data_IF_894836557416
#
_entry.id   IF_894836557416
#
_cell.length_a   1.000
_cell.length_b   1.000
_cell.length_c   1.000
_cell.angle_alpha   90.00
_cell.angle_beta   90.00
_cell.angle_gamma   90.00
#
_symmetry.space_group_name_H-M   'P 1'
#
loop_
_entity.id
_entity.type
_entity.pdbx_description
1 polymer ?
#
# COMPACT_ATOMS: atom_id res chain seq x y z
N UNK A 1 -35.85 6.18 -15.32
CA UNK A 1 -35.76 4.70 -15.86
C UNK A 1 -36.13 5.37 -17.49
N UNK A 2 -35.18 5.34 -18.46
CA UNK A 2 -35.71 5.81 -20.00
C UNK A 2 -34.42 5.36 -20.64
N UNK A 3 -34.45 4.29 -20.91
CA UNK A 3 -33.74 2.97 -22.32
C UNK A 3 -34.55 3.73 -23.50
N UNK A 4 -32.83 4.54 -24.40
CA UNK A 4 -33.80 4.48 -25.46
C UNK A 4 -32.47 3.56 -26.31
N UNK A 5 -32.44 2.71 -27.19
CA UNK A 5 -32.01 2.03 -28.07
C UNK A 5 -32.19 3.09 -29.51
N UNK A 6 -30.69 3.07 -29.73
CA UNK A 6 -30.31 3.09 -31.09
C UNK A 6 -29.80 2.59 -32.00
N UNK A 7 -30.23 1.67 -32.65
CA UNK A 7 -29.34 0.54 -33.56
C UNK A 7 -29.08 1.04 -35.26
N UNK A 8 -28.13 0.56 -35.59
CA UNK A 8 -27.45 0.34 -36.98
C UNK A 8 -26.90 1.95 -38.07
N UNK A 9 -25.94 2.19 -38.21
CA UNK A 9 -25.73 1.24 -39.63
C UNK A 9 -24.43 1.04 -40.29
N UNK A 10 -24.32 -0.23 -41.31
CA UNK A 10 -23.14 -0.41 -41.58
C UNK A 10 -23.06 0.33 -43.23
N UNK A 11 -21.78 0.78 -43.32
CA UNK A 11 -21.99 1.19 -44.64
C UNK A 11 -20.59 1.08 -45.43
N UNK A 12 -20.52 0.02 -46.07
CA UNK A 12 -19.03 -0.02 -46.96
C UNK A 12 -18.74 0.35 -48.23
N UNK A 13 -18.23 0.97 -48.30
CA UNK A 13 -17.53 1.45 -50.11
C UNK A 13 -15.72 1.57 -50.39
N UNK A 14 -15.68 -0.10 -51.40
CA UNK A 14 -14.90 -0.34 -52.22
C UNK A 14 -14.29 0.91 -52.90
N UNK A 15 -12.82 0.45 -52.97
CA UNK A 15 -11.69 1.00 -53.71
C UNK A 15 -11.85 1.40 -54.97
N UNK A 16 -11.24 1.90 -55.79
CA UNK A 16 -9.14 2.32 -56.15
C UNK A 16 -8.99 3.85 -56.22
N UNK A 17 -7.65 3.91 -56.09
CA UNK A 17 -6.41 4.69 -56.71
C UNK A 17 -5.54 4.34 -56.83
N UNK A 18 -5.00 3.35 -58.10
CA UNK A 18 -3.91 3.30 -58.63
C UNK A 18 -2.43 4.71 -58.33
N UNK A 19 -1.54 4.58 -58.46
CA UNK A 19 0.17 5.05 -58.91
C UNK A 19 0.47 5.92 -57.86
N UNK A 20 1.74 5.82 -57.73
CA UNK A 20 2.64 6.04 -58.20
C UNK A 20 4.23 5.21 -57.48
N UNK A 21 4.60 4.16 -57.60
CA UNK A 21 5.95 3.68 -57.17
C UNK A 21 7.05 4.25 -57.25
N UNK A 22 7.87 5.03 -57.03
CA UNK A 22 8.96 5.22 -56.72
C UNK A 22 10.07 4.36 -55.90
N UNK A 23 10.97 3.57 -56.84
CA UNK A 23 11.44 2.56 -55.88
C UNK A 23 13.59 3.58 -55.73
N UNK A 24 13.03 3.73 -54.03
CA UNK A 24 14.58 3.90 -53.44
C UNK A 24 14.79 2.56 -53.08
N UNK A 25 15.54 1.82 -53.42
CA UNK A 25 17.17 0.62 -53.63
C UNK A 25 17.11 0.59 -51.58
N UNK A 26 16.91 -0.51 -51.58
CA UNK A 26 16.90 -1.55 -50.41
C UNK A 26 18.08 -0.91 -49.68
N UNK A 27 17.92 -1.36 -48.19
CA UNK A 27 18.97 -1.85 -47.31
C UNK A 27 18.25 -2.43 -46.15
N UNK A 28 17.84 -3.36 -45.62
CA UNK A 28 17.82 -4.87 -44.86
C UNK A 28 17.37 -3.18 -43.36
N UNK A 29 16.55 -3.26 -43.47
CA UNK A 29 15.97 -2.52 -41.95
C UNK A 29 14.97 -3.52 -41.19
N UNK A 30 15.22 -4.64 -41.20
CA UNK A 30 14.26 -6.04 -40.52
C UNK A 30 14.97 -6.36 -39.12
N UNK A 31 16.33 -6.51 -39.53
CA UNK A 31 16.48 -6.89 -37.82
C UNK A 31 16.07 -6.17 -36.51
N UNK A 32 16.29 -4.84 -36.66
CA UNK A 32 16.04 -3.85 -35.95
C UNK A 32 14.72 -3.73 -35.55
N UNK A 33 13.77 -3.56 -36.19
CA UNK A 33 12.00 -3.90 -35.80
C UNK A 33 12.34 -5.02 -34.96
N UNK A 34 12.51 -6.02 -35.55
CA UNK A 34 12.30 -7.37 -34.82
C UNK A 34 12.73 -7.59 -33.34
N UNK A 35 14.42 -6.79 -33.66
CA UNK A 35 14.89 -6.70 -32.07
C UNK A 35 14.25 -5.76 -30.82
N UNK A 36 13.71 -5.05 -31.37
CA UNK A 36 13.06 -3.68 -30.78
C UNK A 36 11.46 -4.63 -30.08
N UNK A 37 10.97 -5.30 -31.34
CA UNK A 37 9.38 -6.00 -30.75
C UNK A 37 9.51 -7.23 -29.89
N UNK A 38 10.88 -8.02 -29.99
CA UNK A 38 11.43 -9.06 -29.05
C UNK A 38 11.84 -8.42 -27.71
N UNK A 39 12.41 -7.50 -27.39
CA UNK A 39 12.90 -6.59 -26.44
C UNK A 39 11.31 -6.46 -25.64
N UNK A 40 10.30 -5.96 -26.48
CA UNK A 40 9.10 -5.71 -26.05
C UNK A 40 7.99 -6.63 -25.17
N UNK A 41 8.29 -7.49 -25.97
CA UNK A 41 7.44 -8.67 -25.47
C UNK A 41 8.03 -9.14 -24.25
N UNK A 42 9.67 -9.04 -24.29
CA UNK A 42 10.40 -9.50 -22.77
C UNK A 42 10.07 -8.98 -21.46
N UNK A 43 9.52 -7.80 -21.21
CA UNK A 43 9.88 -6.42 -20.37
C UNK A 43 7.86 -6.94 -20.33
N UNK A 44 6.94 -7.25 -21.03
CA UNK A 44 5.90 -7.72 -20.60
C UNK A 44 5.61 -8.96 -19.74
N UNK A 45 6.75 -9.83 -19.03
CA UNK A 45 6.49 -10.87 -18.67
C UNK A 45 7.17 -10.64 -17.28
N UNK A 46 7.48 -9.71 -16.93
CA UNK A 46 8.22 -9.35 -15.30
C UNK A 46 7.10 -8.09 -14.30
N UNK A 47 5.77 -8.40 -14.41
CA UNK A 47 5.14 -8.43 -13.58
C UNK A 47 4.62 -8.88 -12.12
N UNK A 48 5.84 -9.41 -11.72
CA UNK A 48 5.26 -9.81 -10.49
C UNK A 48 7.13 -9.57 -9.99
N UNK A 49 7.30 -8.59 -9.14
CA UNK A 49 7.87 -7.76 -7.92
C UNK A 49 6.79 -8.33 -7.09
N UNK A 50 7.08 -9.25 -6.30
CA UNK A 50 6.45 -9.94 -5.32
C UNK A 50 7.47 -8.93 -3.96
N UNK A 51 5.97 -7.79 -3.92
CA UNK A 51 5.85 -6.85 -3.15
C UNK A 51 5.62 -7.52 -1.85
N UNK A 52 6.82 -7.95 -0.89
CA UNK A 52 6.57 -8.70 0.22
C UNK A 52 6.09 -7.42 1.26
N UNK A 53 4.70 -7.57 1.16
CA UNK A 53 3.70 -7.05 2.51
C UNK A 53 4.78 -7.59 3.77
N UNK A 54 5.32 -6.95 4.19
CA UNK A 54 5.98 -7.36 5.73
C UNK A 54 4.91 -6.81 6.47
N UNK A 55 4.49 -8.14 6.57
CA UNK A 55 3.02 -7.93 7.34
C UNK A 55 3.33 -7.72 9.11
N UNK A 56 2.62 -6.52 9.27
CA UNK A 56 3.42 -5.68 11.15
C UNK A 56 3.45 -7.10 11.81
N UNK A 57 4.51 -7.46 12.23
CA UNK A 57 4.44 -8.72 13.31
C UNK A 57 3.09 -8.40 13.51
N UNK A 58 2.51 -9.43 13.94
CA UNK A 58 1.18 -9.59 14.76
C UNK A 58 1.45 -9.77 16.53
N UNK A 59 1.16 -8.62 16.42
CA UNK A 59 0.95 -7.89 17.73
C UNK A 59 0.37 -8.85 18.86
N UNK A 60 1.53 -9.55 19.81
CA UNK A 60 1.73 -10.42 20.58
C UNK A 60 -0.16 -10.47 21.26
N UNK A 61 -0.79 -11.31 21.16
CA UNK A 61 -2.35 -11.20 21.52
C UNK A 61 -2.34 -10.21 22.83
N UNK A 62 -2.55 -9.30 22.83
CA UNK A 62 -2.67 -7.99 23.71
C UNK A 62 -3.98 -8.83 25.08
N UNK A 63 -5.22 -9.21 24.55
CA UNK A 63 -6.19 -9.62 25.45
C UNK A 63 -6.43 -9.79 26.58
N UNK A 64 -5.15 -10.77 26.54
CA UNK A 64 -4.85 -11.87 27.96
C UNK A 64 -3.89 -11.13 28.93
N UNK A 65 -3.53 -9.86 28.59
CA UNK A 65 -2.96 -8.85 29.55
C UNK A 65 -3.91 -7.46 29.79
N UNK A 66 -4.84 -7.33 29.31
CA UNK A 66 -6.18 -6.23 29.43
C UNK A 66 -5.49 -4.80 28.55
N UNK A 67 -4.66 -5.10 27.76
CA UNK A 67 -4.31 -3.91 27.15
C UNK A 67 -5.16 -3.08 26.62
N UNK A 68 -6.58 -3.63 25.95
CA UNK A 68 -7.68 -3.26 25.29
C UNK A 68 -8.01 -2.07 26.10
N UNK A 69 -8.74 -2.54 27.39
CA UNK A 69 -9.69 -1.49 28.18
C UNK A 69 -8.49 -0.94 28.73
N UNK A 70 -7.01 -0.96 29.57
CA UNK A 70 -6.44 0.00 30.02
C UNK A 70 -5.96 1.28 28.91
N UNK A 71 -5.49 1.08 27.57
CA UNK A 71 -5.72 1.73 26.54
C UNK A 71 -6.57 2.80 26.23
N UNK A 72 -7.57 1.86 26.27
CA UNK A 72 -8.95 3.00 25.85
C UNK A 72 -9.22 4.34 27.14
N UNK A 73 -9.07 3.56 28.20
CA UNK A 73 -8.59 4.86 29.10
C UNK A 73 -7.22 5.48 29.16
N UNK A 74 -6.30 4.69 28.54
CA UNK A 74 -5.57 6.30 28.64
C UNK A 74 -6.02 6.97 26.69
N UNK A 75 -6.34 6.54 26.36
CA UNK A 75 -6.53 7.08 25.11
C UNK A 75 -7.82 7.75 25.28
N UNK A 76 -8.65 7.73 26.05
CA UNK A 76 -9.72 8.67 26.30
C UNK A 76 -9.80 10.18 25.75
N UNK A 77 -8.82 11.20 26.02
CA UNK A 77 -9.29 12.46 25.78
C UNK A 77 -8.23 12.31 24.77
N UNK A 78 -7.75 11.54 23.95
CA UNK A 78 -7.03 11.81 22.31
C UNK A 78 -7.28 12.24 21.45
N UNK A 79 -6.09 13.61 20.96
CA UNK A 79 -7.63 13.87 19.62
C UNK A 79 -6.91 13.36 17.97
N UNK A 80 -5.89 12.13 18.32
CA UNK A 80 -5.72 10.62 17.72
C UNK A 80 -5.84 9.57 17.94
N UNK A 81 -6.83 9.18 18.48
CA UNK A 81 -7.48 8.14 19.41
C UNK A 81 -6.67 6.67 18.78
N UNK A 82 -6.82 6.35 16.86
CA UNK A 82 -7.04 5.22 16.40
C UNK A 82 -5.17 5.19 16.71
N UNK A 83 -4.67 6.16 16.57
CA UNK A 83 -3.10 5.87 16.50
C UNK A 83 -2.26 6.22 17.95
N UNK A 84 -3.30 6.48 19.13
CA UNK A 84 -2.85 6.74 20.25
C UNK A 84 -3.39 5.39 21.02
N UNK A 85 -4.25 4.51 20.63
CA UNK A 85 -4.60 2.95 20.58
C UNK A 85 -3.63 1.73 20.06
N UNK A 86 -3.15 2.19 19.08
CA UNK A 86 -2.21 1.54 17.58
C UNK A 86 -0.98 1.24 19.33
N UNK A 87 -0.39 2.94 19.13
CA UNK A 87 0.98 2.78 19.99
C UNK A 87 1.09 2.23 21.49
N UNK A 88 -0.24 2.43 22.25
CA UNK A 88 -0.68 2.09 23.68
C UNK A 88 -0.45 0.65 23.59
N UNK A 89 -1.33 -0.26 22.50
CA UNK A 89 -1.46 -1.51 22.27
C UNK A 89 0.13 -2.46 21.92
N UNK A 90 0.81 -1.70 21.59
CA UNK A 90 2.28 -1.93 21.19
C UNK A 90 3.35 -1.87 22.33
N UNK A 91 3.08 -1.19 23.38
CA UNK A 91 3.77 -0.66 24.45
C UNK A 91 3.34 -1.60 25.75
N UNK A 92 1.94 -1.94 25.75
CA UNK A 92 1.37 -2.23 26.36
C UNK A 92 1.32 -4.18 26.70
N UNK A 93 2.02 -4.89 25.26
CA UNK A 93 2.24 -5.68 25.13
C UNK A 93 3.68 -6.00 24.94
N UNK A 94 4.84 -5.14 24.69
CA UNK A 94 6.29 -4.59 25.49
C UNK A 94 6.21 -4.95 26.83
N UNK A 95 5.75 -4.41 27.35
CA UNK A 95 6.02 -4.11 29.21
C UNK A 95 4.80 -5.05 29.51
N UNK A 96 4.95 -6.18 29.50
CA UNK A 96 3.83 -7.21 30.08
C UNK A 96 2.53 -6.66 30.78
N UNK A 97 1.77 -5.74 30.04
CA UNK A 97 0.20 -5.29 30.27
C UNK A 97 0.45 -4.37 30.67
N UNK A 98 1.40 -2.99 31.13
CA UNK A 98 1.80 -1.59 31.99
C UNK A 98 1.40 -1.01 31.15
N UNK A 99 0.44 -0.20 31.54
CA UNK A 99 0.16 1.14 30.90
C UNK A 99 -0.29 2.16 32.10
N UNK A 100 0.28 3.61 32.23
CA UNK A 100 -0.58 4.03 33.52
C UNK A 100 -1.72 4.52 33.07
N UNK A 101 -2.06 4.89 34.15
CA UNK A 101 -4.05 5.45 34.56
C UNK A 101 -4.10 6.26 33.80
N UNK A 102 -5.01 6.25 33.26
CA UNK A 102 -5.66 7.25 31.81
C UNK A 102 -6.40 8.38 32.81
N UNK A 103 -6.56 9.46 31.10
CA UNK A 103 -5.87 10.16 30.51
C UNK A 103 -4.21 10.89 30.93
N UNK A 104 -4.49 10.91 32.10
CA UNK A 104 -3.22 11.75 32.95
C UNK A 104 -2.30 11.72 33.32
N UNK A 105 -2.46 10.16 34.04
CA UNK A 105 -1.79 9.72 34.65
C UNK A 105 -0.02 9.90 34.47
N UNK A 106 0.86 10.46 35.15
CA UNK A 106 2.58 10.28 34.66
C UNK A 106 3.00 8.78 34.43
N UNK A 107 3.79 8.92 33.43
CA UNK A 107 4.74 7.32 32.98
C UNK A 107 4.98 7.15 33.57
N UNK A 108 5.89 7.19 34.79
CA UNK A 108 6.91 6.92 35.41
C UNK A 108 5.60 5.50 36.59
N UNK A 109 4.83 5.62 36.45
CA UNK A 109 3.97 4.70 37.39
C UNK A 109 4.10 3.29 36.27
N UNK A 110 4.60 3.26 35.12
CA UNK A 110 5.04 1.82 34.01
C UNK A 110 6.14 2.51 33.68
N UNK A 111 7.87 2.17 34.23
CA UNK A 111 8.79 2.70 33.90
C UNK A 111 8.99 2.11 32.58
N UNK A 112 8.60 0.85 32.13
CA UNK A 112 9.10 -0.30 30.69
C UNK A 112 8.42 1.16 29.90
N UNK A 113 7.12 1.53 29.90
CA UNK A 113 6.38 2.42 28.87
C UNK A 113 6.96 3.55 28.96
N UNK A 114 7.22 3.91 29.56
CA UNK A 114 7.88 5.39 29.52
C UNK A 114 9.22 5.08 28.88
N UNK A 115 9.96 4.51 28.97
CA UNK A 115 11.26 4.26 28.23
C UNK A 115 11.42 3.90 27.14
N UNK A 116 10.26 3.29 26.56
CA UNK A 116 10.44 2.87 25.40
C UNK A 116 10.29 3.71 24.33
N UNK A 117 11.85 3.86 23.50
CA UNK A 117 11.92 4.72 22.21
C UNK A 117 11.52 3.77 20.67
N UNK A 118 10.80 4.61 19.71
CA UNK A 118 11.20 4.52 18.46
C UNK A 118 12.40 4.47 18.37
N UNK A 119 12.85 3.91 16.68
CA UNK A 119 14.14 4.33 16.21
C UNK A 119 14.55 5.44 16.09
N UNK A 120 13.84 6.55 16.13
CA UNK A 120 14.84 7.79 15.99
C UNK A 120 14.72 8.35 17.58
N UNK A 121 15.39 7.23 18.64
CA UNK A 121 15.56 7.63 19.80
C UNK A 121 14.29 8.89 20.43
N UNK A 122 13.03 8.68 19.65
CA UNK A 122 11.83 9.80 20.42
C UNK A 122 11.03 8.52 21.39
N UNK A 123 10.13 9.65 22.04
CA UNK A 123 8.98 8.59 23.15
C UNK A 123 7.61 7.89 21.66
N UNK A 124 8.01 6.76 22.28
CA UNK A 124 7.03 5.59 21.19
C UNK A 124 5.82 5.38 21.98
N UNK A 125 5.46 5.80 22.96
CA UNK A 125 4.03 5.55 23.90
C UNK A 125 3.11 6.51 24.21
N UNK A 126 2.10 6.85 23.93
CA UNK A 126 1.40 7.48 24.36
C UNK A 126 1.12 8.30 25.57
#
# INVERSE_FOLDING_TARGET
>A
MTHRHKQLTINTHILPKQSNHNPTNMKNHLPFAALVIATLLIISSNANAAFQSVAPAAAPATDTLGCDSKCANRCSRSGWKDRCLKYCGICCGKCNGCVPSGPYADKAQCPCYRDLKNPKGKDKCP
#
